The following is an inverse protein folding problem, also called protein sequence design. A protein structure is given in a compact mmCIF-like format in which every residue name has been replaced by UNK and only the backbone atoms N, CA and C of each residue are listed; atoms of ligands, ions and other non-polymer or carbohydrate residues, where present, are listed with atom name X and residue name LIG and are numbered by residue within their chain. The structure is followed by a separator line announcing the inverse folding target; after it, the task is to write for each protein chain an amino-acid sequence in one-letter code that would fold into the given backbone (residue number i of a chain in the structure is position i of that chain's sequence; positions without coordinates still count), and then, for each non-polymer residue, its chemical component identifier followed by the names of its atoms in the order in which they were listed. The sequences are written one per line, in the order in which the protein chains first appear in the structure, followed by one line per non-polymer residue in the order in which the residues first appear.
data_IF_115182158070
#
_entry.id   IF_115182158070
#
_cell.length_a   1.000
_cell.length_b   1.000
_cell.length_c   1.000
_cell.angle_alpha   90.00
_cell.angle_beta   90.00
_cell.angle_gamma   90.00
#
_symmetry.space_group_name_H-M   'P 1'
#
loop_
_entity.id
_entity.type
_entity.pdbx_description
1 polymer ?
#
# COMPACT_ATOMS: atom_id res chain seq x y z
N UNK A 1 -42.78 72.11 -20.21
CA UNK A 1 -41.55 72.63 -21.54
C UNK A 1 -40.17 72.21 -20.95
N UNK A 2 -39.48 71.62 -22.25
CA UNK A 2 -37.94 72.16 -22.59
C UNK A 2 -37.34 70.94 -21.55
N UNK A 3 -36.09 70.00 -22.06
CA UNK A 3 -35.09 70.36 -22.80
C UNK A 3 -34.04 70.56 -21.42
N UNK A 4 -33.32 69.74 -21.09
CA UNK A 4 -31.88 69.21 -22.03
C UNK A 4 -31.39 67.91 -21.41
N UNK A 5 -30.64 67.37 -22.29
CA UNK A 5 -28.92 66.78 -21.67
C UNK A 5 -27.74 67.13 -22.32
N UNK A 6 -26.92 66.68 -21.83
CA UNK A 6 -26.06 65.64 -21.67
C UNK A 6 -24.60 65.56 -20.98
N UNK A 7 -23.91 64.39 -20.68
CA UNK A 7 -22.47 64.36 -21.08
C UNK A 7 -21.50 63.58 -19.97
N UNK A 8 -20.99 62.43 -19.76
CA UNK A 8 -20.16 61.56 -19.41
C UNK A 8 -20.00 61.64 -18.05
N UNK A 9 -18.99 60.47 -17.28
CA UNK A 9 -18.36 59.53 -18.16
C UNK A 9 -18.51 57.96 -17.11
N UNK A 10 -18.55 57.06 -17.70
CA UNK A 10 -17.45 56.15 -18.08
C UNK A 10 -16.42 55.75 -17.42
N UNK A 11 -17.48 54.47 -16.50
CA UNK A 11 -16.45 53.19 -16.29
C UNK A 11 -17.01 51.91 -17.03
N UNK A 12 -16.23 51.12 -17.00
CA UNK A 12 -16.46 49.78 -17.64
C UNK A 12 -15.91 49.11 -16.91
N UNK A 13 -17.61 47.90 -16.23
CA UNK A 13 -16.92 46.09 -15.44
C UNK A 13 -17.59 45.39 -16.40
N UNK A 14 -16.28 44.54 -16.74
CA UNK A 14 -16.24 43.19 -17.37
C UNK A 14 -17.38 42.61 -17.16
N UNK A 15 -18.36 41.90 -17.54
CA UNK A 15 -18.94 40.31 -16.69
C UNK A 15 -17.56 39.51 -16.83
N UNK A 16 -16.96 38.66 -16.28
CA UNK A 16 -16.36 37.46 -16.57
C UNK A 16 -17.18 36.06 -16.53
N UNK A 17 -17.84 35.73 -17.57
CA UNK A 17 -18.18 34.27 -17.99
C UNK A 17 -17.81 34.05 -19.41
N UNK A 18 -16.69 32.84 -19.38
CA UNK A 18 -16.66 31.79 -20.10
C UNK A 18 -15.58 31.12 -19.82
N UNK A 19 -15.78 29.70 -19.96
CA UNK A 19 -14.82 28.71 -19.63
C UNK A 19 -14.75 27.95 -18.67
N UNK A 20 -16.44 27.46 -18.62
CA UNK A 20 -17.18 26.09 -17.64
C UNK A 20 -17.55 25.30 -18.70
N UNK A 21 -17.23 24.22 -19.37
CA UNK A 21 -17.55 23.57 -20.49
C UNK A 21 -16.74 23.10 -21.58
N UNK A 22 -16.15 22.05 -21.19
CA UNK A 22 -15.72 20.76 -22.54
C UNK A 22 -14.55 20.18 -21.54
N UNK A 23 -15.10 19.07 -21.30
CA UNK A 23 -14.44 17.30 -20.60
C UNK A 23 -15.38 16.80 -20.21
N UNK A 24 -16.62 16.15 -21.25
CA UNK A 24 -17.41 15.31 -20.53
C UNK A 24 -17.68 14.46 -21.47
N UNK A 25 -18.01 13.38 -21.85
CA UNK A 25 -18.36 12.31 -22.74
C UNK A 25 -17.34 12.30 -23.97
N UNK A 26 -15.93 10.99 -23.62
CA UNK A 26 -15.71 10.17 -24.46
C UNK A 26 -15.40 8.64 -23.97
N UNK A 27 -15.97 7.92 -23.32
CA UNK A 27 -15.64 6.17 -23.66
C UNK A 27 -16.55 5.79 -24.29
N UNK A 28 -15.74 5.23 -25.61
CA UNK A 28 -17.16 4.08 -26.25
C UNK A 28 -16.14 4.07 -28.22
N UNK A 29 -15.69 2.65 -27.63
CA UNK A 29 -16.05 2.03 -28.86
C UNK A 29 -14.40 2.42 -29.87
N UNK A 30 -13.32 1.36 -30.07
CA UNK A 30 -12.14 1.33 -31.36
C UNK A 30 -12.59 0.16 -31.94
N UNK A 31 -13.21 0.56 -33.13
CA UNK A 31 -13.33 -0.38 -34.14
C UNK A 31 -11.50 -0.49 -35.14
N UNK A 32 -11.21 -1.87 -35.43
CA UNK A 32 -10.09 -2.04 -36.48
C UNK A 32 -9.88 -1.29 -37.51
N UNK A 33 -8.72 -0.90 -37.29
CA UNK A 33 -8.32 -0.39 -38.66
C UNK A 33 -6.73 -0.94 -38.72
N UNK A 34 -6.35 -1.52 -40.23
CA UNK A 34 -5.05 -2.67 -40.79
C UNK A 34 -4.58 -1.19 -40.94
N UNK A 35 -2.86 -1.27 -40.55
CA UNK A 35 -2.22 -0.56 -41.46
C UNK A 35 -0.77 -1.70 -41.28
N UNK A 36 -0.15 -1.86 -42.27
CA UNK A 36 1.10 -3.22 -42.50
C UNK A 36 2.48 -2.32 -43.05
N UNK A 37 3.60 -2.63 -42.70
CA UNK A 37 5.03 -2.74 -43.70
C UNK A 37 5.59 -1.55 -42.47
N UNK A 38 6.70 -1.82 -41.35
CA UNK A 38 7.95 -2.74 -42.06
C UNK A 38 9.17 -3.09 -41.36
N UNK A 39 9.62 -3.87 -41.56
CA UNK A 39 11.03 -4.43 -40.81
C UNK A 39 12.19 -3.88 -40.81
N UNK A 40 12.97 -3.49 -39.81
CA UNK A 40 14.17 -3.01 -40.16
C UNK A 40 15.01 -3.49 -38.91
N UNK A 41 15.91 -4.80 -39.18
CA UNK A 41 16.80 -5.39 -37.97
C UNK A 41 17.86 -4.21 -37.91
N UNK A 42 18.50 -3.99 -37.05
CA UNK A 42 20.03 -3.24 -36.72
C UNK A 42 20.33 -4.24 -35.28
N UNK A 43 21.25 -5.00 -35.59
CA UNK A 43 22.18 -5.81 -34.60
C UNK A 43 23.02 -5.12 -34.06
N UNK A 44 23.95 -4.77 -33.04
CA UNK A 44 24.87 -4.38 -32.30
C UNK A 44 25.49 -4.60 -30.87
N UNK A 45 26.53 -4.93 -30.24
CA UNK A 45 26.29 -6.28 -29.70
C UNK A 45 26.70 -6.40 -27.63
N UNK A 46 26.25 -7.66 -27.64
CA UNK A 46 27.00 -8.30 -26.57
C UNK A 46 28.59 -8.07 -25.99
N UNK A 47 28.87 -7.22 -25.13
CA UNK A 47 30.01 -7.51 -24.74
C UNK A 47 30.47 -8.00 -23.06
N UNK A 48 30.53 -9.30 -22.94
CA UNK A 48 30.90 -9.58 -21.44
C UNK A 48 31.96 -9.16 -21.02
N UNK A 49 31.80 -8.33 -19.68
CA UNK A 49 33.18 -8.69 -18.94
C UNK A 49 32.48 -9.16 -17.35
N UNK A 50 33.38 -10.36 -16.95
CA UNK A 50 33.43 -10.59 -14.95
C UNK A 50 34.91 -11.72 -15.34
N UNK A 51 35.69 -11.67 -13.64
CA UNK A 51 35.70 -10.71 -13.09
C UNK A 51 37.08 -10.23 -13.26
N UNK A 52 37.72 -9.32 -12.40
CA UNK A 52 38.85 -9.26 -11.91
C UNK A 52 39.08 -9.27 -10.38
N UNK A 53 39.93 -10.10 -9.61
CA UNK A 53 40.52 -10.39 -8.28
C UNK A 53 41.24 -9.51 -7.90
N UNK A 54 41.43 -8.92 -6.75
CA UNK A 54 42.42 -8.39 -5.91
C UNK A 54 42.43 -8.70 -4.57
N UNK A 55 43.12 -9.66 -4.30
CA UNK A 55 43.73 -10.18 -3.07
C UNK A 55 44.90 -9.37 -2.50
N UNK A 56 45.37 -8.89 -1.53
CA UNK A 56 46.32 -8.60 -0.94
C UNK A 56 46.31 -7.07 0.22
N UNK A 57 46.72 -6.69 1.19
CA UNK A 57 47.28 -8.04 1.95
C UNK A 57 47.69 -6.83 3.94
N UNK A 58 47.19 -7.49 5.23
CA UNK A 58 47.71 -7.25 6.36
C UNK A 58 49.24 -6.60 6.13
N UNK A 59 49.46 -5.24 7.45
CA UNK A 59 50.32 -6.14 8.37
C UNK A 59 50.03 -6.01 9.75
N UNK A 60 50.37 -7.23 10.74
CA UNK A 60 50.09 -6.97 12.05
C UNK A 60 51.01 -6.24 13.26
N UNK A 61 50.75 -6.55 14.06
CA UNK A 61 51.26 -5.85 15.58
C UNK A 61 52.10 -4.25 15.75
N UNK A 62 52.89 -3.86 16.82
CA UNK A 62 52.36 -4.08 18.10
C UNK A 62 52.46 -2.58 18.68
N UNK A 63 52.41 -2.64 19.88
CA UNK A 63 52.18 -3.56 21.55
C UNK A 63 52.05 -2.53 22.76
N UNK A 64 51.88 -3.06 23.76
CA UNK A 64 51.39 -3.15 25.18
C UNK A 64 50.18 -1.68 25.80
N UNK A 65 49.65 -1.60 26.45
CA UNK A 65 49.46 -2.16 27.94
C UNK A 65 50.27 -1.64 29.20
N UNK A 66 48.84 -0.76 29.75
CA UNK A 66 48.64 0.22 30.85
C UNK A 66 47.62 -0.38 31.16
N UNK A 67 47.81 -0.97 32.59
CA UNK A 67 46.67 -0.64 34.03
C UNK A 67 46.79 0.22 34.82
N UNK A 68 45.19 0.96 35.19
CA UNK A 68 45.18 1.83 36.33
C UNK A 68 44.48 0.77 37.21
N UNK A 69 44.58 1.36 38.60
CA UNK A 69 43.92 0.42 39.55
C UNK A 69 43.33 1.56 40.18
N UNK A 70 42.26 1.50 41.07
CA UNK A 70 41.91 2.16 42.01
C UNK A 70 41.35 0.91 42.90
N UNK A 71 41.65 0.83 43.91
CA UNK A 71 42.60 1.07 45.13
C UNK A 71 41.88 1.30 46.41
N UNK A 72 40.90 0.56 47.10
CA UNK A 72 40.28 0.81 48.22
C UNK A 72 40.78 -0.59 49.16
N UNK A 73 41.30 -0.46 50.20
CA UNK A 73 41.18 -1.06 50.72
C UNK A 73 40.25 -1.06 51.98
N UNK A 74 39.45 -2.17 52.48
CA UNK A 74 38.51 -2.08 53.69
C UNK A 74 39.02 -3.25 54.65
N UNK A 75 38.74 -3.35 55.83
CA UNK A 75 39.01 -4.05 56.76
C UNK A 75 38.54 -5.39 56.88
N UNK A 76 39.30 -6.82 56.87
CA UNK A 76 38.75 -7.98 57.28
C UNK A 76 37.88 -8.06 58.73
N UNK A 77 36.81 -8.59 58.22
CA UNK A 77 36.04 -8.87 60.00
C UNK A 77 35.26 -10.00 59.46
N UNK A 78 36.20 -11.48 60.33
CA UNK A 78 34.78 -12.56 59.81
C UNK A 78 33.78 -12.70 60.91
N UNK A 79 32.62 -12.82 60.70
CA UNK A 79 32.06 -13.42 61.50
C UNK A 79 31.86 -15.15 61.40
N UNK A 80 31.97 -16.06 61.91
CA UNK A 80 31.43 -17.33 62.13
C UNK A 80 30.34 -17.55 62.27
N UNK A 81 29.31 -17.63 61.35
CA UNK A 81 28.34 -18.35 61.71
C UNK A 81 27.88 -19.44 60.74
N UNK A 82 27.98 -21.07 61.39
CA UNK A 82 27.65 -22.14 60.20
C UNK A 82 26.01 -21.95 60.11
N UNK A 83 25.48 -21.38 59.46
CA UNK A 83 24.01 -21.57 58.89
C UNK A 83 23.49 -22.42 58.51
N UNK A 84 23.00 -23.49 58.81
CA UNK A 84 22.49 -25.19 58.53
C UNK A 84 21.39 -24.73 57.55
N UNK A 85 22.06 -24.52 56.11
CA UNK A 85 21.47 -24.33 55.18
C UNK A 85 20.20 -25.55 54.93
N UNK A 86 19.49 -25.58 55.59
CA UNK A 86 18.40 -26.82 55.92
C UNK A 86 17.72 -26.52 53.93
N UNK A 87 17.96 -27.89 53.25
CA UNK A 87 17.40 -27.83 51.91
C UNK A 87 16.14 -27.82 51.45
N UNK A 88 15.07 -27.01 52.18
CA UNK A 88 13.86 -27.25 52.14
C UNK A 88 13.08 -27.79 50.82
N UNK A 89 13.20 -29.06 50.49
CA UNK A 89 12.96 -29.75 48.89
C UNK A 89 11.48 -29.57 48.68
N UNK A 90 10.59 -27.75 48.65
CA UNK A 90 9.45 -27.49 48.36
C UNK A 90 9.35 -28.27 47.47
N UNK A 91 8.06 -29.34 47.39
CA UNK A 91 7.76 -30.07 46.32
C UNK A 91 6.83 -29.34 45.15
N UNK A 92 7.51 -29.45 44.16
CA UNK A 92 6.02 -28.28 42.88
C UNK A 92 4.88 -28.35 43.43
N UNK A 93 4.39 -27.47 44.10
CA UNK A 93 2.46 -27.23 44.53
C UNK A 93 2.19 -27.07 43.05
N UNK A 94 0.87 -28.05 43.00
CA UNK A 94 0.60 -28.12 41.82
C UNK A 94 -0.66 -26.93 41.55
N UNK A 95 0.10 -25.38 41.96
CA UNK A 95 -0.61 -24.28 41.45
C UNK A 95 -1.22 -24.17 40.26
N UNK A 96 -2.42 -23.39 40.48
CA UNK A 96 -3.47 -23.31 39.00
C UNK A 96 -2.14 -22.15 38.23
N UNK A 97 -2.01 -22.44 36.83
CA UNK A 97 -1.22 -21.61 36.25
C UNK A 97 -1.99 -20.42 36.30
N UNK A 98 -0.69 -18.93 36.52
CA UNK A 98 -1.31 -17.78 36.71
C UNK A 98 -2.52 -16.99 35.48
N UNK A 99 -3.26 -16.14 35.94
CA UNK A 99 -4.11 -15.95 34.85
C UNK A 99 -3.04 -15.26 34.23
N UNK A 100 -4.09 -15.33 32.61
CA UNK A 100 -3.26 -14.66 31.89
C UNK A 100 -3.26 -12.87 31.54
N UNK A 101 -2.07 -12.30 31.11
CA UNK A 101 -1.55 -11.27 31.53
C UNK A 101 -2.73 -10.25 30.35
N UNK A 102 -2.86 -9.24 30.57
CA UNK A 102 -3.49 -8.53 29.84
C UNK A 102 -3.15 -8.43 28.34
N UNK A 103 -1.65 -8.10 28.36
CA UNK A 103 -1.36 -8.64 26.43
C UNK A 103 -1.94 -9.92 25.96
N UNK A 104 -1.68 -10.77 26.90
CA UNK A 104 -2.11 -12.41 26.03
C UNK A 104 -3.35 -12.22 26.20
N UNK A 105 -4.60 -11.48 27.03
CA UNK A 105 -5.79 -11.87 26.74
C UNK A 105 -6.30 -10.86 25.62
N UNK A 106 -5.57 -9.64 25.87
CA UNK A 106 -5.72 -8.65 24.07
C UNK A 106 -5.17 -9.50 22.77
N UNK A 107 -3.90 -10.37 22.97
CA UNK A 107 -3.65 -10.97 21.54
C UNK A 107 -4.52 -12.70 21.04
N UNK A 108 -4.92 -12.92 22.55
CA UNK A 108 -5.91 -13.97 22.17
C UNK A 108 -7.74 -13.05 21.43
N UNK A 109 -7.70 -11.95 21.80
CA UNK A 109 -9.08 -11.71 21.95
C UNK A 109 -8.86 -11.16 19.70
N UNK A 110 -7.54 -10.22 19.85
CA UNK A 110 -6.87 -9.81 18.60
C UNK A 110 -7.17 -10.98 17.23
N UNK A 111 -6.60 -12.26 17.62
CA UNK A 111 -6.56 -13.32 16.56
C UNK A 111 -7.74 -13.76 15.83
N UNK A 112 -8.68 -13.70 17.47
CA UNK A 112 -10.45 -13.86 16.99
C UNK A 112 -11.09 -12.94 15.82
N UNK A 113 -10.44 -11.57 16.09
CA UNK A 113 -10.86 -10.51 15.18
C UNK A 113 -10.01 -10.55 13.56
N UNK A 114 -8.76 -11.36 13.67
CA UNK A 114 -8.26 -11.73 12.56
C UNK A 114 -8.22 -13.20 11.90
N UNK A 115 -9.20 -13.96 12.75
CA UNK A 115 -9.37 -14.80 12.02
C UNK A 115 -11.07 -14.76 11.31
N UNK A 116 -11.72 -13.67 12.36
CA UNK A 116 -13.03 -13.57 11.31
C UNK A 116 -13.30 -12.76 10.02
N UNK A 117 -11.78 -11.73 10.13
CA UNK A 117 -11.37 -11.43 8.90
C UNK A 117 -10.95 -12.00 7.70
N UNK A 118 -10.12 -13.59 8.06
CA UNK A 118 -9.83 -14.00 6.69
C UNK A 118 -10.98 -15.11 6.58
N UNK A 119 -12.15 -15.49 7.69
CA UNK A 119 -13.30 -15.90 7.51
C UNK A 119 -13.98 -15.09 6.18
N UNK A 120 -14.12 -14.12 5.60
CA UNK A 120 -14.60 -12.97 5.14
C UNK A 120 -15.92 -12.59 6.07
N UNK A 121 -15.96 -12.98 7.59
CA UNK A 121 -16.88 -12.49 7.87
C UNK A 121 -16.68 -10.88 8.51
N UNK A 122 -17.01 -10.00 8.08
CA UNK A 122 -16.23 -8.61 8.09
C UNK A 122 -17.56 -7.95 8.98
N UNK A 123 -18.60 -8.28 9.33
CA UNK A 123 -19.70 -8.16 10.49
C UNK A 123 -18.98 -8.15 11.45
N UNK A 124 -18.34 -9.75 12.08
CA UNK A 124 -17.89 -9.80 13.49
C UNK A 124 -16.59 -9.20 13.35
N UNK A 125 -15.84 -9.45 12.11
CA UNK A 125 -14.79 -9.03 12.50
C UNK A 125 -14.73 -7.17 13.06
N UNK A 126 -15.63 -6.75 12.62
CA UNK A 126 -15.83 -5.29 13.03
C UNK A 126 -16.24 -4.84 14.34
N UNK A 127 -16.80 -5.78 14.89
CA UNK A 127 -17.74 -5.96 16.04
C UNK A 127 -15.84 -6.29 17.08
N UNK A 128 -15.44 -7.17 17.03
CA UNK A 128 -14.38 -8.02 17.71
C UNK A 128 -13.10 -6.36 17.70
N UNK A 129 -12.80 -5.99 16.34
CA UNK A 129 -11.61 -4.78 16.67
C UNK A 129 -12.41 -3.92 17.05
N UNK A 130 -13.77 -3.09 17.03
CA UNK A 130 -13.95 -2.30 17.61
C UNK A 130 -14.27 -2.25 19.27
N UNK A 131 -14.43 -3.75 19.95
CA UNK A 131 -14.94 -4.26 21.23
C UNK A 131 -13.24 -3.81 21.85
N UNK A 132 -12.29 -4.47 20.75
CA UNK A 132 -10.58 -3.69 21.40
C UNK A 132 -10.36 -2.67 21.25
N UNK A 133 -10.79 -1.80 20.80
CA UNK A 133 -10.39 -0.35 20.32
C UNK A 133 -10.74 0.46 21.55
N UNK A 134 -11.91 0.11 22.11
CA UNK A 134 -12.70 0.61 23.30
C UNK A 134 -11.67 0.62 24.49
N UNK A 135 -11.07 -0.81 24.81
CA UNK A 135 -10.18 -1.11 25.61
C UNK A 135 -8.57 -0.36 25.12
N UNK A 136 -8.34 -0.47 24.58
CA UNK A 136 -6.84 -0.06 23.56
C UNK A 136 -6.93 0.97 22.43
N UNK A 137 -7.56 2.14 22.58
CA UNK A 137 -7.33 3.44 21.80
C UNK A 137 -5.69 3.57 21.17
N UNK A 138 -5.05 3.32 22.42
CA UNK A 138 -3.75 3.82 21.56
C UNK A 138 -2.70 2.82 20.99
N UNK A 139 -3.50 1.68 20.44
CA UNK A 139 -2.70 0.19 19.52
C UNK A 139 -3.16 0.95 18.34
N UNK A 140 -1.66 1.29 17.44
CA UNK A 140 -1.94 1.23 15.88
C UNK A 140 -2.52 0.13 15.22
N UNK A 141 -1.71 -0.51 15.93
CA UNK A 141 -2.12 -1.91 15.33
C UNK A 141 -4.00 -2.29 15.20
N UNK A 142 -4.85 -2.09 15.82
CA UNK A 142 -6.15 -2.07 15.87
C UNK A 142 -6.48 -0.88 14.51
N UNK A 143 -6.40 0.12 14.58
CA UNK A 143 -6.26 1.09 13.47
C UNK A 143 -6.18 0.99 12.10
N UNK A 144 -4.91 0.46 11.85
CA UNK A 144 -4.62 -0.28 10.73
C UNK A 144 -5.68 -1.52 9.98
N UNK A 145 -6.01 -2.21 10.81
CA UNK A 145 -6.70 -3.07 10.88
C UNK A 145 -8.19 -3.13 10.21
N UNK A 146 -8.59 -2.12 10.96
CA UNK A 146 -10.18 -1.15 10.77
C UNK A 146 -9.86 -0.52 9.19
N UNK A 147 -8.82 0.01 9.24
CA UNK A 147 -8.69 1.19 7.83
C UNK A 147 -8.97 -0.42 6.48
N UNK A 148 -8.06 -1.46 6.64
CA UNK A 148 -7.91 -2.55 6.07
C UNK A 148 -9.07 -3.33 5.82
N UNK A 149 -10.07 -3.35 6.68
CA UNK A 149 -11.28 -3.92 6.93
C UNK A 149 -12.74 -2.82 6.03
N UNK A 150 -12.19 -1.42 6.14
CA UNK A 150 -13.51 -1.08 5.92
C UNK A 150 -13.33 -0.76 4.26
N UNK A 151 -12.24 -0.69 3.88
CA UNK A 151 -11.40 -0.62 2.31
C UNK A 151 -11.86 -2.22 2.15
N UNK A 152 -11.59 -3.47 2.61
CA UNK A 152 -12.47 -4.87 2.02
C UNK A 152 -13.89 -4.70 1.73
N UNK A 153 -14.56 -4.07 3.00
CA UNK A 153 -16.17 -4.06 2.85
C UNK A 153 -16.26 -2.79 1.61
N UNK A 154 -15.60 -1.52 1.50
CA UNK A 154 -16.02 -0.87 -0.05
C UNK A 154 -15.61 -1.82 -0.83
N UNK A 155 -14.18 -2.17 -1.08
CA UNK A 155 -14.01 -2.66 -2.26
C UNK A 155 -14.99 -3.98 -2.64
N UNK A 156 -16.09 -4.72 -1.70
CA UNK A 156 -17.11 -5.95 -1.82
C UNK A 156 -18.12 -5.47 -2.41
N UNK A 157 -18.51 -3.98 -1.97
CA UNK A 157 -20.16 -3.46 -2.82
C UNK A 157 -19.59 -2.68 -4.59
N UNK A 158 -20.98 -3.46 -5.58
CA UNK A 158 -20.28 -2.61 -6.74
C UNK A 158 -20.12 -1.17 -6.59
N UNK A 159 -19.07 -0.91 -7.93
CA UNK A 159 -18.99 0.72 -8.45
C UNK A 159 -19.87 1.28 -8.53
N UNK A 160 -21.42 0.93 -8.94
CA UNK A 160 -22.43 2.06 -9.00
C UNK A 160 -23.16 2.58 -7.40
N UNK A 161 -22.75 1.52 -6.17
CA UNK A 161 -22.89 1.92 -4.57
C UNK A 161 -21.95 3.33 -4.22
N UNK A 162 -21.37 4.26 -5.27
CA UNK A 162 -20.52 5.28 -4.86
C UNK A 162 -20.53 5.84 -3.86
N UNK A 163 -21.57 6.21 -3.33
CA UNK A 163 -22.23 7.14 -2.11
C UNK A 163 -21.84 5.92 -0.79
N UNK A 164 -22.29 4.78 -0.84
CA UNK A 164 -21.79 3.88 0.40
C UNK A 164 -20.63 3.44 0.45
N UNK A 165 -19.76 3.22 -0.83
CA UNK A 165 -18.25 3.16 -1.11
C UNK A 165 -17.19 4.44 -0.14
N UNK A 166 -17.92 5.52 -0.79
CA UNK A 166 -16.90 6.33 -0.38
C UNK A 166 -17.48 6.86 1.60
N UNK A 167 -18.35 6.15 2.23
CA UNK A 167 -18.61 6.15 3.70
C UNK A 167 -17.62 5.27 4.27
N UNK A 168 -17.75 4.11 3.46
CA UNK A 168 -16.52 3.26 4.11
C UNK A 168 -14.76 3.74 3.90
N UNK A 169 -14.91 4.25 2.57
CA UNK A 169 -13.45 4.69 1.95
C UNK A 169 -13.00 5.91 3.36
N UNK A 170 -13.92 6.42 3.54
CA UNK A 170 -13.64 7.87 4.75
C UNK A 170 -13.22 7.38 6.28
N UNK A 171 -14.14 6.44 6.39
CA UNK A 171 -13.68 5.82 7.83
C UNK A 171 -12.42 4.95 7.65
N UNK A 172 -12.52 4.13 6.62
CA UNK A 172 -10.47 3.67 6.38
C UNK A 172 -9.52 4.58 6.60
N UNK A 173 -9.85 6.29 5.74
CA UNK A 173 -9.04 7.34 6.10
C UNK A 173 -8.40 8.01 7.42
N UNK A 174 -9.62 7.98 7.72
CA UNK A 174 -9.74 8.03 9.22
C UNK A 174 -8.48 7.07 9.88
N UNK A 175 -9.20 6.01 10.21
CA UNK A 175 -8.32 4.94 10.64
C UNK A 175 -7.11 4.73 10.33
N UNK A 176 -6.68 4.91 9.35
CA UNK A 176 -5.23 5.11 8.44
C UNK A 176 -4.39 5.92 9.05
N UNK A 177 -4.85 6.82 9.19
CA UNK A 177 -4.30 8.47 9.67
C UNK A 177 -4.04 7.94 10.72
N UNK A 178 -4.93 7.64 11.54
CA UNK A 178 -5.21 7.71 13.44
C UNK A 178 -3.82 6.49 13.64
N UNK A 179 -3.47 5.63 12.86
CA UNK A 179 -2.69 4.47 13.06
C UNK A 179 -1.25 5.10 12.75
N UNK A 180 -1.12 5.95 11.85
CA UNK A 180 0.39 6.44 11.77
C UNK A 180 0.64 7.47 12.72
N UNK A 181 -0.46 8.45 13.21
CA UNK A 181 -0.12 9.23 14.20
C UNK A 181 -0.13 8.80 15.57
N UNK A 182 -0.13 6.82 15.65
CA UNK A 182 -0.15 6.33 16.88
C UNK A 182 1.66 5.54 16.48
N UNK A 183 1.84 5.19 15.21
CA UNK A 183 3.10 5.03 15.16
C UNK A 183 3.79 5.03 13.97
N UNK A 184 4.35 6.06 13.57
CA UNK A 184 4.91 6.30 12.42
C UNK A 184 6.42 5.26 12.07
N UNK A 185 6.40 4.52 12.77
CA UNK A 185 7.61 3.69 12.41
C UNK A 185 6.75 1.80 11.67
N UNK A 186 5.56 1.87 12.28
CA UNK A 186 4.51 0.47 11.94
C UNK A 186 4.34 0.85 9.92
N UNK A 187 5.38 -0.02 9.46
CA UNK A 187 5.19 -0.13 8.10
C UNK A 187 3.75 -0.16 7.26
N UNK A 188 3.20 -1.20 7.82
CA UNK A 188 1.70 -1.54 7.57
C UNK A 188 0.57 -0.37 7.41
N UNK A 189 1.04 0.51 8.84
CA UNK A 189 -0.34 1.82 8.88
C UNK A 189 0.50 2.94 7.91
N UNK A 190 1.21 2.89 7.20
CA UNK A 190 1.62 3.70 6.01
C UNK A 190 0.76 2.68 4.92
N UNK A 191 0.95 1.55 4.24
CA UNK A 191 0.37 0.74 3.14
C UNK A 191 -1.16 1.26 3.57
N UNK A 192 -1.40 0.87 4.66
CA UNK A 192 -3.23 0.91 4.46
C UNK A 192 -3.85 2.74 4.79
N UNK A 193 -2.59 3.48 5.19
CA UNK A 193 -3.25 4.92 4.14
C UNK A 193 -2.52 5.35 3.28
N UNK A 194 -1.88 4.75 2.15
CA UNK A 194 -1.84 4.78 0.61
C UNK A 194 -3.38 3.66 0.25
N UNK A 195 -3.24 3.23 0.74
CA UNK A 195 -4.40 1.89 0.31
C UNK A 195 -5.44 2.97 0.18
N UNK A 196 -6.22 3.29 1.62
CA UNK A 196 -7.35 4.40 1.48
C UNK A 196 -7.24 5.37 0.51
N UNK A 197 -6.33 5.89 0.70
CA UNK A 197 -6.31 7.69 -0.56
C UNK A 197 -6.17 6.72 -1.94
N UNK A 198 -5.62 5.26 -2.04
CA UNK A 198 -6.07 5.67 -3.30
C UNK A 198 -7.44 4.86 -4.35
N UNK A 199 -8.12 4.29 -3.14
CA UNK A 199 -9.44 3.21 -3.73
C UNK A 199 -10.79 4.64 -3.05
N UNK A 200 -10.04 6.21 -2.48
CA UNK A 200 -11.04 6.50 -2.29
C UNK A 200 -11.14 7.51 -3.60
N UNK A 201 -9.84 7.84 -3.65
CA UNK A 201 -9.31 8.79 -4.73
C UNK A 201 -9.85 8.23 -6.37
N UNK A 202 -9.93 7.13 -6.72
CA UNK A 202 -10.92 6.11 -7.34
C UNK A 202 -12.40 6.44 -7.85
N UNK A 203 -13.08 6.85 -6.51
CA UNK A 203 -14.53 7.26 -6.15
C UNK A 203 -14.63 8.75 -6.66
N UNK A 204 -13.87 9.65 -6.70
CA UNK A 204 -13.71 11.28 -6.35
C UNK A 204 -13.33 11.39 -8.16
N UNK A 205 -12.85 10.53 -8.45
CA UNK A 205 -11.96 10.77 -10.10
C UNK A 205 -10.79 11.47 -9.93
N UNK A 206 -10.43 12.13 -11.27
CA UNK A 206 -8.59 12.32 -11.50
C UNK A 206 -8.27 13.67 -10.68
N UNK A 207 -8.76 13.96 -10.40
CA UNK A 207 -8.71 15.53 -9.92
C UNK A 207 -7.90 15.13 -8.43
N UNK A 208 -8.69 14.17 -7.37
CA UNK A 208 -8.17 13.65 -6.24
C UNK A 208 -7.30 12.65 -6.40
N UNK A 209 -7.07 11.83 -7.59
CA UNK A 209 -6.06 11.02 -7.66
C UNK A 209 -4.60 11.85 -8.04
N UNK A 210 -4.58 13.16 -8.61
CA UNK A 210 -3.64 13.96 -8.88
C UNK A 210 -3.57 14.06 -7.88
N UNK A 211 -4.12 14.88 -7.30
CA UNK A 211 -3.49 15.58 -5.33
C UNK A 211 -3.72 14.71 -4.19
N UNK A 212 -4.04 13.86 -4.37
CA UNK A 212 -3.60 12.86 -3.12
C UNK A 212 -1.88 11.75 -4.16
N UNK A 213 -1.24 11.60 -4.93
CA UNK A 213 -0.54 11.50 -5.84
C UNK A 213 0.82 11.40 -5.09
N UNK A 214 1.28 12.00 -4.44
CA UNK A 214 2.36 12.58 -3.78
C UNK A 214 2.40 12.29 -2.28
N UNK A 215 1.17 12.31 -1.73
CA UNK A 215 0.96 11.54 -0.16
C UNK A 215 0.82 9.72 -0.36
N UNK A 216 0.14 9.45 -1.76
CA UNK A 216 0.25 7.99 -1.58
C UNK A 216 1.66 7.80 -2.27
N UNK A 217 2.71 7.95 -2.97
CA UNK A 217 3.89 7.72 -3.25
C UNK A 217 4.66 7.99 -1.69
N UNK A 218 4.58 8.99 -1.15
CA UNK A 218 5.57 9.23 -0.14
C UNK A 218 5.09 7.80 1.30
N UNK A 219 4.12 7.85 1.89
CA UNK A 219 3.74 6.37 2.44
C UNK A 219 3.93 5.28 1.86
N UNK A 220 4.00 4.98 0.68
CA UNK A 220 3.83 3.53 0.09
C UNK A 220 5.81 3.32 -0.22
N UNK A 221 6.68 4.35 -0.05
CA UNK A 221 8.00 4.81 0.09
C UNK A 221 8.45 3.98 1.33
N UNK A 222 7.88 5.00 2.30
CA UNK A 222 7.89 4.99 3.77
C UNK A 222 7.02 3.69 4.34
N UNK A 223 6.59 3.06 4.01
CA UNK A 223 5.78 1.43 4.00
C UNK A 223 7.26 0.88 4.01
N UNK A 224 7.97 1.02 2.29
CA UNK A 224 8.75 -0.46 1.63
C UNK A 224 10.43 0.11 2.33
N UNK A 225 10.48 1.19 3.24
CA UNK A 225 11.41 1.45 3.87
C UNK A 225 11.27 0.88 5.66
N UNK A 226 10.27 0.63 5.75
CA UNK A 226 10.07 -0.07 7.19
C UNK A 226 10.07 -1.43 6.66
N UNK A 227 9.10 -1.85 6.36
CA UNK A 227 9.39 -3.36 5.56
C UNK A 227 9.61 -3.41 4.18
N UNK A 228 10.70 -4.55 3.97
CA UNK A 228 10.94 -4.25 2.20
C UNK A 228 10.06 -5.41 1.59
N UNK A 229 9.69 -6.15 2.51
CA UNK A 229 8.66 -7.70 2.90
C UNK A 229 7.21 -7.28 1.97
N UNK A 230 6.90 -5.90 2.96
CA UNK A 230 5.23 -6.02 2.72
C UNK A 230 4.63 -6.11 1.03
N UNK A 231 4.44 -7.14 0.54
CA UNK A 231 3.67 -7.91 -0.88
C UNK A 231 2.41 -6.85 -0.87
N UNK A 232 1.74 -6.08 -0.23
CA UNK A 232 0.57 -5.00 -0.56
C UNK A 232 1.07 -3.57 -0.40
N UNK A 233 2.31 -3.47 -0.23
CA UNK A 233 2.77 -1.96 -0.30
C UNK A 233 3.30 -1.79 -2.25
N UNK A 234 4.18 -3.10 -1.89
CA UNK A 234 4.69 -3.14 -3.54
C UNK A 234 4.14 -3.56 -4.80
N UNK A 235 2.67 -3.92 -4.22
CA UNK A 235 1.42 -4.05 -5.60
C UNK A 235 0.41 -2.62 -5.59
N UNK A 236 0.68 -1.84 -4.12
CA UNK A 236 -0.11 -0.80 -4.59
C UNK A 236 0.98 0.00 -5.55
N UNK A 237 2.11 0.15 -5.03
CA UNK A 237 3.40 0.86 -5.65
C UNK A 237 3.38 0.74 -7.19
N UNK A 238 2.75 -0.87 -7.66
CA UNK A 238 2.99 -1.44 -9.39
C UNK A 238 1.50 -0.48 -9.56
N UNK A 239 0.13 -0.53 -8.70
CA UNK A 239 -0.67 0.21 -9.16
C UNK A 239 -0.49 1.34 -9.73
N UNK A 240 -0.14 1.86 -9.03
CA UNK A 240 0.39 3.49 -8.87
C UNK A 240 1.24 4.09 -9.83
N UNK A 241 2.56 3.64 -9.96
CA UNK A 241 3.12 3.58 -11.20
C UNK A 241 2.21 3.44 -12.54
N UNK A 242 1.75 2.23 -12.90
CA UNK A 242 0.66 2.01 -14.03
C UNK A 242 -0.42 3.10 -14.09
N UNK A 243 -0.89 3.73 -13.11
CA UNK A 243 -1.72 4.88 -13.39
C UNK A 243 -1.34 6.29 -13.70
N UNK A 244 0.08 6.58 -13.05
CA UNK A 244 0.83 7.61 -13.19
C UNK A 244 0.86 7.39 -14.50
N UNK A 245 1.69 6.40 -15.24
CA UNK A 245 2.77 6.06 -16.86
C UNK A 245 1.19 6.54 -17.49
N UNK A 246 -0.17 6.69 -17.27
CA UNK A 246 -1.35 6.73 -18.44
C UNK A 246 -1.90 7.98 -18.18
N UNK A 247 -0.98 8.63 -17.06
CA UNK A 247 -1.41 10.47 -17.32
C UNK A 247 -1.10 10.96 -18.77
N UNK A 248 -1.50 11.28 -19.76
CA UNK A 248 -1.15 12.39 -21.21
C UNK A 248 -0.44 13.38 -20.40
N UNK A 249 0.98 14.04 -21.61
CA UNK A 249 1.28 15.18 -21.16
C UNK A 249 1.01 16.36 -20.67
N UNK A 250 -0.55 16.54 -21.35
CA UNK A 250 -1.08 17.81 -21.58
C UNK A 250 -2.11 17.82 -19.96
N UNK A 251 -2.54 16.24 -19.56
CA UNK A 251 -3.51 16.11 -18.68
C UNK A 251 -1.88 16.25 -16.97
N UNK A 252 -0.73 15.77 -17.16
CA UNK A 252 0.36 16.15 -16.72
C UNK A 252 0.83 17.72 -16.75
N UNK A 253 0.45 18.42 -17.49
CA UNK A 253 1.06 19.89 -17.43
C UNK A 253 -0.51 20.69 -17.06
N UNK A 254 -1.77 20.56 -17.08
CA UNK A 254 -2.36 21.09 -16.58
C UNK A 254 -2.86 20.49 -15.09
N UNK A 255 -2.04 19.55 -14.76
CA UNK A 255 -1.97 19.03 -13.14
C UNK A 255 -0.72 19.79 -12.28
N UNK A 256 0.27 20.06 -13.48
CA UNK A 256 1.09 20.58 -12.45
C UNK A 256 1.23 21.97 -12.16
N UNK A 257 0.26 22.73 -12.98
CA UNK A 257 -0.15 24.25 -13.03
C UNK A 257 -1.46 24.34 -11.55
N UNK A 258 -2.06 23.34 -11.72
CA UNK A 258 -3.16 23.76 -10.20
C UNK A 258 -2.68 22.79 -9.36
N UNK A 259 -2.40 21.94 -9.04
CA UNK A 259 -2.46 20.87 -8.32
C UNK A 259 -1.23 20.33 -7.92
N UNK A 260 0.19 20.98 -8.11
CA UNK A 260 1.46 20.57 -7.61
C UNK A 260 1.83 19.60 -8.51
N UNK A 261 3.38 19.00 -8.69
CA UNK A 261 4.07 18.26 -9.15
C UNK A 261 3.62 17.24 -9.27
N UNK A 262 3.55 16.30 -10.35
CA UNK A 262 2.67 14.72 -10.44
C UNK A 262 4.13 13.99 -10.44
N UNK A 263 4.34 13.03 -9.54
CA UNK A 263 4.95 12.39 -9.60
C UNK A 263 5.64 11.68 -10.87
N UNK A 264 6.56 11.12 -11.09
CA UNK A 264 7.40 9.95 -12.01
C UNK A 264 6.70 8.29 -12.01
N UNK A 265 6.59 7.86 -13.09
CA UNK A 265 5.97 6.46 -12.71
C UNK A 265 6.36 6.19 -14.26
N UNK A 266 6.18 4.59 -14.36
CA UNK A 266 6.52 3.94 -15.86
C UNK A 266 5.51 2.66 -15.81
N UNK A 267 5.65 1.91 -16.67
CA UNK A 267 4.86 0.78 -16.68
C UNK A 267 6.12 -0.57 -16.58
N UNK A 268 6.84 -0.38 -16.70
CA UNK A 268 8.38 -1.29 -16.59
C UNK A 268 8.27 -1.01 -14.66
N UNK A 269 8.41 -0.20 -14.74
CA UNK A 269 8.55 -0.19 -13.12
C UNK A 269 7.25 -0.99 -12.24
N UNK A 270 5.77 -0.46 -13.13
CA UNK A 270 4.83 -1.25 -12.70
C UNK A 270 5.27 -2.73 -12.53
N UNK A 271 5.42 -2.92 -13.74
CA UNK A 271 5.99 -4.60 -13.65
C UNK A 271 6.57 -5.11 -12.41
N UNK A 272 7.54 -4.56 -12.28
CA UNK A 272 8.67 -4.92 -11.14
C UNK A 272 8.19 -4.76 -10.29
N UNK A 273 7.28 -4.09 -9.64
CA UNK A 273 6.46 -3.93 -8.73
C UNK A 273 5.73 -5.48 -8.30
N UNK A 274 4.76 -5.38 -9.69
CA UNK A 274 3.55 -6.50 -9.43
C UNK A 274 4.27 -8.19 -9.15
N UNK A 275 5.73 -8.35 -10.09
CA UNK A 275 6.69 -9.47 -10.18
C UNK A 275 6.98 -9.54 -8.84
N UNK A 276 7.82 -8.41 -8.14
CA UNK A 276 7.97 -8.46 -6.49
C UNK A 276 7.07 -9.18 -5.56
N UNK A 277 5.96 -8.47 -5.80
CA UNK A 277 4.78 -8.85 -5.30
C UNK A 277 4.08 -10.04 -4.88
N UNK A 278 3.87 -10.83 -6.23
CA UNK A 278 3.84 -11.84 -6.48
C UNK A 278 4.54 -12.74 -5.83
N UNK A 279 6.18 -12.30 -6.21
CA UNK A 279 7.54 -13.10 -5.73
C UNK A 279 7.28 -13.16 -3.58
N UNK A 280 6.57 -12.41 -3.19
CA UNK A 280 6.68 -12.41 -2.00
C UNK A 280 5.67 -13.11 -1.15
N UNK A 281 4.20 -13.07 -2.12
CA UNK A 281 3.04 -13.84 -1.72
C UNK A 281 2.47 -14.52 -2.78
N UNK A 282 2.52 -15.63 -4.01
CA UNK A 282 1.91 -15.84 -4.63
C UNK A 282 0.88 -16.41 -4.61
N UNK A 283 -0.17 -16.25 -3.46
CA UNK A 283 -1.70 -16.35 -3.70
C UNK A 283 -2.45 -15.11 -3.52
N UNK A 284 -1.72 -14.51 -3.44
CA UNK A 284 -3.14 -12.83 -3.58
C UNK A 284 -2.95 -12.79 -5.16
N UNK A 285 -4.53 -13.02 -5.19
CA UNK A 285 -5.22 -12.91 -6.71
C UNK A 285 -5.02 -11.58 -7.17
N UNK A 286 -5.43 -10.55 -5.93
CA UNK A 286 -5.08 -9.18 -6.41
C UNK A 286 -3.80 -8.88 -7.18
N UNK A 287 -3.01 -9.47 -6.91
CA UNK A 287 -1.18 -9.04 -7.63
C UNK A 287 -1.20 -9.66 -9.07
N UNK A 288 -1.62 -10.81 -9.54
CA UNK A 288 -1.73 -11.18 -10.67
C UNK A 288 -2.78 -10.27 -11.13
N UNK A 289 -3.82 -9.80 -10.62
CA UNK A 289 -4.93 -9.52 -11.59
C UNK A 289 -4.62 -7.81 -11.89
N UNK A 290 -3.80 -7.61 -11.41
CA UNK A 290 -3.25 -5.78 -11.57
C UNK A 290 -2.08 -5.71 -12.51
N UNK A 291 -1.42 -7.42 -12.59
CA UNK A 291 -0.29 -7.76 -13.44
C UNK A 291 -1.51 -7.92 -14.64
N UNK A 292 -1.77 -8.85 -14.94
CA UNK A 292 -3.17 -8.55 -15.88
C UNK A 292 -3.63 -7.49 -16.80
N UNK A 293 -3.51 -6.70 -15.70
CA UNK A 293 -4.41 -5.34 -16.36
C UNK A 293 -3.47 -4.91 -17.11
N UNK A 294 -1.90 -4.57 -15.97
CA UNK A 294 -0.62 -3.80 -16.91
C UNK A 294 -0.33 -4.40 -18.40
N UNK A 295 -0.52 -5.80 -18.50
CA UNK A 295 -0.17 -6.41 -19.52
C UNK A 295 -1.01 -6.20 -20.49
N UNK A 296 -2.53 -6.09 -20.78
CA UNK A 296 -3.47 -5.65 -21.28
C UNK A 296 -3.41 -4.49 -21.81
N UNK A 297 -3.41 -3.34 -20.83
CA UNK A 297 -3.42 -1.89 -21.50
C UNK A 297 -2.14 -1.82 -22.18
N UNK A 298 -1.13 -2.61 -21.92
CA UNK A 298 -0.03 -2.55 -23.00
C UNK A 298 -0.12 -3.45 -24.17
N UNK A 299 -1.30 -4.47 -24.53
CA UNK A 299 -1.48 -4.88 -25.18
C UNK A 299 -0.93 -6.39 -25.90
N UNK A 300 -0.59 -6.48 -24.27
CA UNK A 300 0.59 -7.99 -24.11
C UNK A 300 -0.30 -9.02 -23.84
N UNK A 301 -1.14 -9.35 -24.77
CA UNK A 301 -2.62 -9.97 -24.40
C UNK A 301 -2.42 -11.52 -23.77
N UNK A 302 -1.31 -12.35 -24.75
CA UNK A 302 -0.57 -13.25 -24.47
C UNK A 302 0.00 -13.41 -22.59
N UNK A 303 0.78 -12.64 -22.71
CA UNK A 303 1.37 -12.47 -20.88
C UNK A 303 -0.33 -12.11 -20.03
N UNK A 304 -1.12 -11.64 -20.14
CA UNK A 304 -2.38 -10.95 -19.53
C UNK A 304 -3.27 -12.48 -19.35
N UNK A 305 -3.46 -13.38 -20.58
CA UNK A 305 -3.93 -14.13 -20.18
C UNK A 305 -3.31 -15.52 -19.59
N UNK A 306 -1.87 -15.78 -19.52
CA UNK A 306 -0.99 -16.37 -18.71
C UNK A 306 -1.49 -16.20 -17.40
N UNK A 307 -1.44 -14.59 -16.74
CA UNK A 307 -1.62 -14.16 -15.56
C UNK A 307 -2.65 -14.56 -14.80
N UNK A 308 -4.22 -13.91 -15.86
CA UNK A 308 -5.50 -14.30 -15.61
C UNK A 308 -5.54 -15.80 -15.63
N UNK A 309 -5.05 -16.46 -16.01
CA UNK A 309 -5.34 -18.15 -15.93
C UNK A 309 -4.69 -18.88 -14.64
N UNK A 310 -3.30 -18.04 -14.22
CA UNK A 310 -2.54 -18.20 -12.88
C UNK A 310 -3.54 -17.86 -11.65
N UNK A 311 -4.43 -16.75 -12.15
CA UNK A 311 -5.14 -15.86 -10.90
C UNK A 311 -6.21 -16.41 -10.44
N UNK A 312 -6.92 -17.20 -11.14
CA UNK A 312 -7.98 -17.94 -11.58
C UNK A 312 -7.91 -19.08 -10.98
N UNK A 313 -6.83 -19.73 -10.46
CA UNK A 313 -6.09 -20.68 -9.39
C UNK A 313 -6.37 -21.12 -7.87
N UNK A 314 -5.90 -19.30 -7.70
CA UNK A 314 -5.55 -19.11 -6.42
C UNK A 314 -6.69 -19.14 -5.31
N UNK A 315 -6.16 -19.43 -4.18
CA UNK A 315 -7.52 -19.16 -3.08
C UNK A 315 -8.28 -17.98 -2.95
N UNK A 316 -8.98 -17.89 -2.63
CA UNK A 316 -9.79 -16.41 -2.23
C UNK A 316 -8.95 -15.78 -0.87
N UNK A 317 -8.78 -14.91 -0.77
CA UNK A 317 -8.25 -14.34 0.28
C UNK A 317 -9.49 -12.89 0.89
N UNK A 318 -10.37 -12.29 -0.12
CA UNK A 318 -11.20 -10.98 0.19
C UNK A 318 -12.55 -10.84 -0.47
N UNK A 319 -13.21 -10.61 -0.05
CA UNK A 319 -14.55 -10.65 -0.51
C UNK A 319 -14.57 -9.76 -2.28
N UNK A 320 -13.82 -9.12 -2.22
CA UNK A 320 -13.22 -8.26 -4.00
C UNK A 320 -12.69 -9.26 -4.99
N UNK A 321 -11.93 -10.32 -4.41
CA UNK A 321 -11.67 -11.17 -5.42
C UNK A 321 -12.61 -12.10 -6.07
N UNK A 322 -13.82 -12.62 -5.54
CA UNK A 322 -14.87 -12.86 -5.79
C UNK A 322 -15.36 -12.66 -7.43
N UNK A 323 -14.90 -10.78 -7.44
CA UNK A 323 -15.39 -10.24 -8.68
C UNK A 323 -14.28 -9.94 -9.43
N UNK A 324 -12.63 -9.71 -8.91
CA UNK A 324 -11.64 -10.18 -9.57
C UNK A 324 -11.58 -11.37 -10.77
N UNK A 325 -12.00 -12.54 -9.80
CA UNK A 325 -12.15 -13.30 -10.45
C UNK A 325 -13.21 -13.73 -11.86
N UNK A 326 -14.35 -13.03 -11.69
CA UNK A 326 -15.68 -13.08 -12.66
C UNK A 326 -14.95 -12.01 -13.57
N UNK A 327 -14.24 -10.44 -12.74
CA UNK A 327 -13.53 -9.60 -14.46
C UNK A 327 -12.48 -10.70 -15.29
N UNK A 328 -11.84 -11.34 -14.48
CA UNK A 328 -11.03 -12.39 -15.22
C UNK A 328 -11.05 -12.94 -16.35
N UNK A 329 -12.59 -13.85 -16.05
CA UNK A 329 -13.15 -15.16 -16.61
C UNK A 329 -13.65 -14.23 -17.84
N UNK A 330 -14.16 -13.08 -18.01
CA UNK A 330 -14.66 -12.11 -19.00
C UNK A 330 -13.43 -11.87 -20.03
N UNK A 331 -12.52 -11.20 -19.59
CA UNK A 331 -11.51 -11.13 -20.07
C UNK A 331 -10.42 -11.77 -20.87
N UNK A 332 -10.77 -13.20 -20.33
CA UNK A 332 -10.01 -14.26 -20.41
C UNK A 332 -10.82 -15.19 -22.18
N UNK A 333 -12.30 -14.84 -21.30
CA UNK A 333 -13.17 -15.46 -22.58
C UNK A 333 -12.83 -13.97 -24.10
N UNK A 334 -13.19 -12.83 -23.76
CA UNK A 334 -12.68 -11.93 -24.84
C UNK A 334 -11.54 -12.12 -25.51
N UNK A 335 -10.44 -12.07 -24.71
CA UNK A 335 -9.12 -12.02 -25.16
C UNK A 335 -8.56 -13.36 -25.66
N UNK A 336 -9.36 -14.91 -25.71
CA UNK A 336 -8.99 -16.00 -26.39
C UNK A 336 -10.13 -16.19 -27.55
N UNK A 337 -10.60 -14.97 -27.81
CA UNK A 337 -11.27 -15.11 -29.50
C UNK A 337 -10.81 -13.95 -29.99
N UNK A 338 -9.55 -13.27 -29.82
CA UNK A 338 -8.42 -12.57 -30.47
C UNK A 338 -8.09 -13.08 -31.77
N UNK A 339 -7.85 -13.07 -32.91
CA UNK A 339 -7.54 -13.95 -34.13
C UNK A 339 -5.56 -13.88 -33.84
#
# INVERSE_FOLDING_TARGET
MRRTRPITAREKVAPVMLLCGLLVSCSGGEKSGVIRSQQSHEQIPVTQRSPATHEQSLPEGLHQGVTSSYGLRAAILKPQHHAETTSITVKPDKKKPPPPSPEMIFRSKLRKADAAFAAMDYEKAEHLYRSLLVGSPEKAELHWKLARLYISTGESLPRSASLERRQWFDKAIQHARQSVRLDETCGRCHTWLAAALGVHADDLGAKEKIRNANTIKTELERALALDPKDDIAWSILGSFNREIAGIGWVERMVANAFLGEVPQGSYEEAERMFLKAIALNPDIIRHHYELGLLYREQKRYTEALRVFRIALTKPLQMKSDIQRKENMRSMTEKLSGLP
#
